data_IF_995736451817
#
_entry.id   IF_995736451817
#
_cell.length_a   1.000
_cell.length_b   1.000
_cell.length_c   1.000
_cell.angle_alpha   90.00
_cell.angle_beta   90.00
_cell.angle_gamma   90.00
#
_symmetry.space_group_name_H-M   'P 1'
#
loop_
_entity.id
_entity.type
_entity.pdbx_description
1 polymer ?
#
# COMPACT_ATOMS: atom_id res chain seq x y z
N UNK A 1 -16.99 10.69 8.11
CA UNK A 1 -15.64 11.01 8.85
C UNK A 1 -15.12 9.79 7.90
N UNK A 2 -13.76 10.55 6.58
CA UNK A 2 -12.86 10.07 6.13
C UNK A 2 -12.41 8.44 6.84
N UNK A 3 -12.07 8.79 7.84
CA UNK A 3 -11.20 7.90 8.67
C UNK A 3 -12.06 6.73 9.49
N UNK A 4 -13.23 6.87 9.90
CA UNK A 4 -14.26 6.12 10.25
C UNK A 4 -14.71 5.10 9.30
N UNK A 5 -14.51 5.24 7.65
CA UNK A 5 -14.85 4.58 6.96
C UNK A 5 -13.89 3.57 6.70
N UNK A 6 -13.00 4.33 6.68
CA UNK A 6 -11.16 3.21 6.12
C UNK A 6 -11.42 2.50 7.57
N UNK A 7 -11.44 2.75 8.72
CA UNK A 7 -11.94 1.67 9.82
C UNK A 7 -12.89 0.64 9.66
N UNK A 8 -13.51 0.76 8.40
CA UNK A 8 -14.26 -0.29 8.63
C UNK A 8 -13.91 -1.61 7.30
N UNK A 9 -13.15 -1.19 6.61
CA UNK A 9 -12.62 -1.90 5.19
C UNK A 9 -11.48 -2.85 6.11
N UNK A 10 -11.65 -4.30 5.78
CA UNK A 10 -10.49 -5.10 6.73
C UNK A 10 -9.77 -5.33 6.59
N UNK A 11 -9.81 -5.18 5.29
CA UNK A 11 -8.07 -5.24 4.41
C UNK A 11 -7.28 -4.15 4.94
N UNK A 12 -7.63 -3.26 5.96
CA UNK A 12 -6.61 -2.58 6.24
C UNK A 12 -6.11 -2.20 7.58
N UNK A 13 -4.74 -2.44 7.23
CA UNK A 13 -4.36 -2.58 8.73
C UNK A 13 -4.08 -1.78 9.48
N UNK A 14 -3.56 -0.69 8.70
CA UNK A 14 -3.02 0.79 8.98
C UNK A 14 -2.96 1.74 8.66
N UNK A 15 -3.63 2.90 8.97
CA UNK A 15 -3.37 4.46 7.85
C UNK A 15 -2.80 5.23 9.02
N UNK A 16 -1.19 6.03 7.82
CA UNK A 16 -0.45 7.04 8.28
C UNK A 16 -0.65 7.86 7.44
N UNK A 17 -0.94 9.08 8.36
CA UNK A 17 0.05 10.12 7.51
C UNK A 17 1.12 10.56 7.55
N UNK A 18 1.66 11.10 6.27
CA UNK A 18 2.84 11.05 6.08
C UNK A 18 2.99 12.75 5.26
N UNK A 19 3.35 13.76 6.17
CA UNK A 19 3.28 15.37 4.94
C UNK A 19 1.99 15.32 4.94
N UNK A 20 1.80 15.56 3.33
CA UNK A 20 0.40 15.71 2.35
C UNK A 20 0.08 14.27 1.93
N UNK A 21 0.33 13.20 2.35
CA UNK A 21 0.20 12.05 1.76
C UNK A 21 -0.47 11.12 3.19
N UNK A 22 -1.48 10.27 1.98
CA UNK A 22 -2.10 9.48 3.50
C UNK A 22 -1.60 8.09 2.72
N UNK A 23 -1.04 7.05 3.46
CA UNK A 23 -0.22 5.67 3.29
C UNK A 23 -0.97 4.73 4.21
N UNK A 24 -2.15 4.08 3.04
CA UNK A 24 -3.32 2.88 3.37
C UNK A 24 -2.17 1.29 3.30
N UNK A 25 -1.79 1.16 4.48
CA UNK A 25 -1.26 -0.23 4.43
C UNK A 25 -2.13 -1.30 4.47
N UNK A 26 -2.16 -2.40 3.63
CA UNK A 26 -2.83 -3.27 3.56
C UNK A 26 -2.86 -4.36 3.45
N UNK A 27 -3.45 -5.31 4.33
CA UNK A 27 -2.34 -6.76 4.47
C UNK A 27 -2.35 -7.40 3.65
N UNK A 28 -2.77 -7.46 2.49
CA UNK A 28 -2.53 -8.49 1.00
C UNK A 28 -3.14 -7.84 0.00
N UNK A 29 -2.47 -8.04 -0.94
CA UNK A 29 -2.37 -7.96 -2.44
C UNK A 29 -3.82 -8.26 -2.89
N UNK A 30 -4.38 -9.94 -1.96
CA UNK A 30 -5.99 -10.19 -2.43
C UNK A 30 -6.60 -9.24 -1.60
N UNK A 31 -7.15 -8.11 -2.01
CA UNK A 31 -8.32 -7.33 -1.31
C UNK A 31 -9.65 -7.92 -1.88
N UNK A 32 -10.70 -8.40 -1.43
CA UNK A 32 -11.59 -8.56 -1.57
C UNK A 32 -12.24 -7.55 -2.52
N UNK A 33 -13.30 -8.31 -3.52
CA UNK A 33 -14.14 -7.33 -4.52
C UNK A 33 -14.79 -6.45 -3.52
N UNK A 34 -15.26 -6.61 -2.63
CA UNK A 34 -16.48 -5.45 -1.94
C UNK A 34 -15.36 -4.58 -1.10
N UNK A 35 -14.57 -4.87 -0.81
CA UNK A 35 -12.76 -3.98 -0.35
C UNK A 35 -12.72 -3.73 -1.15
N UNK A 36 -12.09 -3.53 -2.54
CA UNK A 36 -11.78 -2.82 -3.31
C UNK A 36 -13.03 -1.90 -3.65
N UNK A 37 -13.71 -2.17 -4.24
CA UNK A 37 -14.89 -1.61 -4.55
C UNK A 37 -15.37 -0.13 -3.75
N UNK A 38 -14.93 -0.12 -2.14
CA UNK A 38 -15.34 0.31 -1.52
C UNK A 38 -13.90 1.47 -1.14
N UNK A 39 -12.27 0.94 -1.73
CA UNK A 39 -11.71 1.52 -2.19
C UNK A 39 -11.79 2.74 -3.59
N UNK A 40 -12.50 1.66 -4.52
CA UNK A 40 -12.44 2.43 -5.52
C UNK A 40 -13.07 4.07 -5.30
N UNK A 41 -14.86 3.54 -4.43
CA UNK A 41 -15.46 4.74 -4.11
C UNK A 41 -14.85 5.79 -3.17
N UNK A 42 -13.83 5.66 -2.39
CA UNK A 42 -13.20 6.36 -1.31
C UNK A 42 -12.22 7.07 -2.24
N UNK A 43 -11.27 6.62 -3.23
CA UNK A 43 -10.62 7.43 -4.10
C UNK A 43 -11.28 8.48 -4.45
N UNK A 44 -12.38 8.29 -5.28
CA UNK A 44 -12.76 8.70 -6.35
C UNK A 44 -14.10 10.30 -5.37
N UNK A 45 -14.40 9.85 -4.24
CA UNK A 45 -14.94 10.79 -3.34
C UNK A 45 -13.94 11.70 -2.84
N UNK A 46 -12.74 11.55 -2.86
CA UNK A 46 -11.59 12.12 -2.06
C UNK A 46 -10.89 13.13 -2.71
N UNK A 47 -10.73 12.40 -4.44
CA UNK A 47 -10.10 12.73 -5.73
C UNK A 47 -8.91 12.54 -5.52
N UNK A 48 -8.19 11.61 -4.62
CA UNK A 48 -7.35 10.97 -4.49
C UNK A 48 -7.13 10.21 -6.23
N UNK A 49 -6.14 9.97 -6.45
CA UNK A 49 -5.73 9.25 -7.43
C UNK A 49 -5.41 7.70 -7.43
N UNK A 50 -6.27 7.05 -8.58
CA UNK A 50 -6.29 5.70 -8.58
C UNK A 50 -5.84 4.83 -9.47
N UNK A 51 -4.58 5.43 -9.72
CA UNK A 51 -3.82 4.85 -10.51
C UNK A 51 -3.08 3.52 -9.73
N UNK A 52 -2.72 3.96 -8.62
CA UNK A 52 -2.14 2.55 -7.58
C UNK A 52 -3.03 1.93 -6.85
N UNK A 53 -4.39 1.86 -7.09
CA UNK A 53 -5.35 0.70 -7.03
C UNK A 53 -4.95 -0.37 -8.13
N UNK A 54 -4.06 -0.28 -9.09
CA UNK A 54 -3.70 -1.20 -10.19
C UNK A 54 -3.02 -2.52 -9.53
N UNK A 55 -2.27 -2.20 -8.60
CA UNK A 55 -1.51 -3.07 -7.90
C UNK A 55 -2.06 -4.21 -7.06
N UNK A 56 -3.89 -3.98 -6.96
CA UNK A 56 -4.92 -4.62 -6.37
C UNK A 56 -5.31 -5.89 -7.45
N UNK A 57 -4.26 -5.62 -9.03
CA UNK A 57 -4.74 -6.28 -10.30
C UNK A 57 -4.66 -7.99 -9.36
N UNK A 58 -5.34 -9.40 -9.86
CA UNK A 58 -5.31 -10.51 -9.85
C UNK A 58 -6.41 -11.23 -10.51
N UNK A 59 -5.88 -12.63 -10.98
CA UNK A 59 -6.41 -13.57 -11.71
C UNK A 59 -8.19 -13.68 -11.18
N UNK A 60 -8.70 -13.37 -10.15
CA UNK A 60 -9.66 -13.51 -9.26
C UNK A 60 -10.75 -12.22 -9.56
N UNK A 61 -9.98 -11.20 -10.11
CA UNK A 61 -10.77 -9.98 -9.82
C UNK A 61 -10.54 -9.16 -11.22
N UNK A 62 -9.53 -9.61 -12.29
CA UNK A 62 -9.44 -9.17 -13.33
C UNK A 62 -10.67 -8.85 -14.25
N UNK A 63 -11.06 -9.97 -14.33
CA UNK A 63 -12.21 -9.38 -15.52
C UNK A 63 -13.44 -8.27 -15.04
N UNK A 64 -14.26 -8.51 -13.89
CA UNK A 64 -14.69 -7.24 -13.66
C UNK A 64 -13.74 -5.65 -13.37
N UNK A 65 -12.49 -5.78 -12.73
CA UNK A 65 -11.68 -4.63 -12.34
C UNK A 65 -11.22 -3.98 -13.71
N UNK A 66 -11.06 -4.96 -14.56
CA UNK A 66 -10.50 -4.34 -15.98
C UNK A 66 -11.55 -3.74 -17.04
N UNK A 67 -12.86 -3.90 -16.09
CA UNK A 67 -13.86 -3.73 -17.26
C UNK A 67 -13.65 -2.40 -18.20
N UNK A 68 -13.63 -2.59 -19.19
CA UNK A 68 -13.39 -1.31 -19.67
C UNK A 68 -14.97 -0.12 -20.08
N UNK A 69 -15.72 -0.24 -19.71
CA UNK A 69 -17.34 0.05 -18.98
C UNK A 69 -17.41 0.63 -17.60
N UNK A 70 -16.80 0.27 -16.57
CA UNK A 70 -16.11 1.09 -15.54
C UNK A 70 -15.90 2.47 -15.44
N UNK A 71 -16.66 3.19 -14.37
CA UNK A 71 -15.93 4.21 -14.32
C UNK A 71 -14.75 4.57 -14.32
N UNK A 72 -14.00 3.55 -13.33
CA UNK A 72 -12.71 3.91 -12.65
C UNK A 72 -11.73 3.40 -13.57
N UNK A 73 -12.31 2.81 -14.62
CA UNK A 73 -11.24 2.25 -15.30
C UNK A 73 -10.08 2.63 -16.32
N UNK A 74 -10.61 3.84 -16.47
CA UNK A 74 -9.82 4.98 -17.50
C UNK A 74 -8.86 5.74 -16.41
N UNK A 75 -9.37 5.82 -14.58
CA UNK A 75 -8.78 6.14 -13.59
C UNK A 75 -7.31 5.47 -13.32
N UNK A 76 -7.42 4.11 -13.32
CA UNK A 76 -6.73 3.01 -13.08
C UNK A 76 -5.88 2.66 -14.10
N UNK A 77 -6.15 2.60 -15.34
CA UNK A 77 -5.33 1.90 -16.29
C UNK A 77 -4.73 2.74 -17.25
N UNK A 78 -5.54 3.73 -17.51
CA UNK A 78 -5.33 4.65 -18.62
C UNK A 78 -4.45 6.29 -18.51
N UNK A 79 -4.13 6.21 -17.35
CA UNK A 79 -3.25 7.32 -16.55
C UNK A 79 -2.23 7.13 -17.02
N UNK A 80 -1.35 8.02 -17.34
CA UNK A 80 0.27 7.67 -16.69
C UNK A 80 0.60 8.00 -15.25
N UNK A 81 1.73 6.78 -15.58
CA UNK A 81 2.54 6.35 -13.89
C UNK A 81 2.12 7.89 -12.81
N UNK A 82 1.87 7.29 -11.89
CA UNK A 82 1.84 8.49 -10.72
C UNK A 82 3.61 9.17 -10.72
N UNK A 83 3.70 10.11 -10.35
CA UNK A 83 4.95 11.02 -10.33
C UNK A 83 5.55 10.42 -9.55
N UNK A 84 6.97 9.85 -9.55
CA UNK A 84 7.86 8.98 -9.24
C UNK A 84 7.74 8.96 -7.36
N UNK A 85 7.19 10.35 -6.98
CA UNK A 85 7.12 10.60 -5.26
C UNK A 85 6.72 9.55 -4.49
N UNK A 86 5.93 9.44 -5.22
CA UNK A 86 4.38 8.75 -4.58
C UNK A 86 4.68 6.90 -4.18
N UNK A 87 6.04 6.22 -4.94
CA UNK A 87 6.42 5.04 -4.97
C UNK A 87 7.54 4.67 -4.67
N UNK A 88 8.46 5.14 -4.37
CA UNK A 88 9.99 4.68 -3.83
C UNK A 88 9.40 3.43 -2.42
N UNK A 89 10.26 2.57 -2.95
CA UNK A 89 10.06 1.46 -2.68
C UNK A 89 10.65 1.97 -1.02
N UNK A 90 10.28 1.41 0.63
CA UNK A 90 10.53 1.42 1.78
C UNK A 90 11.68 0.75 1.81
N UNK A 91 12.75 1.52 1.77
CA UNK A 91 14.05 0.80 2.01
C UNK A 91 13.95 1.20 3.44
N UNK A 92 14.11 -0.27 4.15
CA UNK A 92 14.21 -0.32 5.71
C UNK A 92 15.65 -0.18 5.62
N UNK A 93 16.19 0.85 5.78
CA UNK A 93 17.51 1.33 5.60
C UNK A 93 18.38 1.30 7.32
N UNK A 94 17.11 0.85 8.39
CA UNK A 94 17.47 0.94 9.74
C UNK A 94 16.68 0.12 10.44
N UNK A 95 17.46 -1.15 10.51
CA UNK A 95 17.46 -1.95 11.92
C UNK A 95 18.54 -3.53 11.94
N UNK A 96 19.21 -3.57 10.49
CA UNK A 96 20.05 -4.46 10.31
C UNK A 96 21.67 -3.94 10.89
N UNK A 97 21.83 -3.74 12.27
CA UNK A 97 22.88 -3.93 12.59
C UNK A 97 22.55 -4.04 14.51
N UNK A 98 22.63 -4.44 15.00
CA UNK A 98 23.05 -5.42 16.47
C UNK A 98 22.47 -6.56 16.78
N UNK A 99 22.59 -7.53 16.83
CA UNK A 99 23.03 -8.26 18.18
C UNK A 99 23.68 -9.70 17.59
N UNK A 100 24.46 -10.08 18.13
CA UNK A 100 24.99 -10.83 18.34
C UNK A 100 25.92 -11.86 18.11
N UNK A 101 26.89 -12.13 19.01
CA UNK A 101 28.09 -12.83 19.28
C UNK A 101 29.32 -14.00 17.98
N UNK A 102 30.28 -13.79 18.03
CA UNK A 102 31.17 -14.57 19.16
C UNK A 102 32.32 -15.15 19.24
N UNK A 103 33.17 -14.85 20.37
CA UNK A 103 34.52 -15.28 21.04
C UNK A 103 35.97 -15.13 20.28
N UNK A 104 36.99 -14.57 20.82
CA UNK A 104 37.85 -15.44 21.18
C UNK A 104 38.82 -14.32 21.61
N UNK A 105 39.05 -15.07 23.38
CA UNK A 105 40.06 -15.25 24.48
C UNK A 105 41.30 -14.05 24.00
N UNK A 106 42.03 -13.13 25.39
CA UNK A 106 43.09 -13.25 25.80
C UNK A 106 43.44 -12.46 26.67
N UNK A 107 43.34 -12.51 28.41
CA UNK A 107 44.06 -11.76 29.16
C UNK A 107 44.24 -13.01 30.76
N UNK A 108 45.58 -12.65 31.01
CA UNK A 108 46.29 -11.22 31.53
C UNK A 108 47.92 -11.47 31.14
N UNK A 109 48.81 -11.06 31.50
CA UNK A 109 49.32 -10.85 32.47
C UNK A 109 50.75 -9.51 32.17
N UNK A 110 50.56 -9.08 33.67
CA UNK A 110 50.78 -7.58 34.19
C UNK A 110 51.09 -7.36 35.62
#
# INVERSE_FOLDING_TARGET
MFFHWLGQIRSILRVEGRGDAILLHVSSKRVSENNLRELIAMFRRYKISMAQLAQFENDSNREWFRNPKAFWYHAIFKTSPPDHRTQAPIQDSRLHHRSANRLSLRAPSG
#
